data_IF_514642905676
#
_entry.id   IF_514642905676
#
_cell.length_a   1.000
_cell.length_b   1.000
_cell.length_c   1.000
_cell.angle_alpha   90.00
_cell.angle_beta   90.00
_cell.angle_gamma   90.00
#
_symmetry.space_group_name_H-M   'P 1'
#
loop_
_entity.id
_entity.type
_entity.pdbx_description
1 polymer ?
#
# COMPACT_ATOMS: atom_id res chain seq x y z
N UNK A 1 -17.33 21.62 -5.42
CA UNK A 1 -17.17 20.68 -4.20
C UNK A 1 -15.73 19.79 -4.06
N UNK A 2 -15.48 20.57 -2.61
CA UNK A 2 -13.99 20.00 -2.63
C UNK A 2 -13.81 18.27 -2.16
N UNK A 3 -13.60 17.07 -2.54
CA UNK A 3 -13.26 15.78 -2.49
C UNK A 3 -13.09 15.58 -0.59
N UNK A 4 -14.53 14.67 -0.42
CA UNK A 4 -13.97 14.83 1.30
C UNK A 4 -13.10 13.66 1.77
N UNK A 5 -12.07 13.34 1.34
CA UNK A 5 -11.56 11.97 1.50
C UNK A 5 -9.94 12.85 2.06
N UNK A 6 -8.92 13.76 1.22
CA UNK A 6 -7.69 14.24 1.50
C UNK A 6 -7.37 14.79 3.13
N UNK A 7 -8.85 15.72 3.62
CA UNK A 7 -8.32 16.12 4.90
C UNK A 7 -8.43 15.24 6.07
N UNK A 8 -8.78 14.15 5.85
CA UNK A 8 -8.89 12.69 6.87
C UNK A 8 -7.69 12.10 7.60
N UNK A 9 -6.65 12.65 6.44
CA UNK A 9 -5.31 11.71 6.72
C UNK A 9 -4.10 12.50 6.88
N UNK A 10 -4.10 14.07 7.42
CA UNK A 10 -2.38 14.32 7.59
C UNK A 10 -1.91 13.30 8.12
N UNK A 11 -1.41 12.01 8.90
CA UNK A 11 -1.07 11.71 9.50
C UNK A 11 -0.26 10.39 8.25
N UNK A 12 -0.98 10.35 7.01
CA UNK A 12 -0.26 10.12 5.86
C UNK A 12 0.85 10.74 4.88
N UNK A 13 0.30 12.42 5.59
CA UNK A 13 1.31 13.19 4.34
C UNK A 13 0.82 13.54 3.12
N UNK A 14 1.25 13.59 2.12
CA UNK A 14 0.88 14.00 0.90
C UNK A 14 0.97 13.02 -0.38
N UNK A 15 0.59 12.81 -1.06
CA UNK A 15 -0.08 12.24 -2.30
C UNK A 15 1.26 12.06 -3.73
N UNK A 16 2.02 10.92 -3.21
CA UNK A 16 2.96 11.22 -4.12
C UNK A 16 2.51 10.49 -5.54
N UNK A 17 1.74 9.32 -5.54
CA UNK A 17 0.92 8.66 -6.33
C UNK A 17 -0.29 7.92 -6.38
N UNK A 18 -0.52 7.13 -7.55
CA UNK A 18 -2.29 6.26 -7.70
C UNK A 18 -2.02 5.12 -8.54
N UNK A 19 -1.75 4.18 -7.97
CA UNK A 19 -1.89 2.59 -8.54
C UNK A 19 -3.34 2.47 -9.24
N UNK A 20 -3.82 2.51 -10.57
CA UNK A 20 -5.40 2.10 -10.31
C UNK A 20 -5.01 0.69 -10.80
N UNK A 21 -5.84 -0.39 -9.94
CA UNK A 21 -5.71 -1.97 -10.22
C UNK A 21 -6.87 -1.99 -11.22
N UNK A 22 -6.45 -2.32 -12.96
CA UNK A 22 -7.30 -2.88 -13.80
C UNK A 22 -8.29 -4.13 -13.29
N UNK A 23 -9.59 -4.12 -12.96
CA UNK A 23 -10.16 -4.84 -12.58
C UNK A 23 -11.94 -4.92 -12.31
N UNK A 24 -12.85 -5.40 -12.17
CA UNK A 24 -14.29 -5.45 -11.60
C UNK A 24 -14.10 -3.91 -10.51
N UNK A 25 -13.32 -4.61 -9.97
CA UNK A 25 -13.69 -3.88 -8.31
C UNK A 25 -13.23 -1.36 -8.71
N UNK A 26 -12.24 -1.44 -10.24
CA UNK A 26 -11.20 -0.64 -10.21
C UNK A 26 -10.45 -0.03 -9.13
N UNK A 27 -10.13 -1.01 -8.13
CA UNK A 27 -9.74 -0.16 -6.86
C UNK A 27 -8.47 0.56 -6.93
N UNK A 28 -8.61 1.96 -6.39
CA UNK A 28 -6.85 2.46 -6.51
C UNK A 28 -6.15 2.01 -5.32
N UNK A 29 -4.94 2.24 -5.10
CA UNK A 29 -3.92 2.05 -4.18
C UNK A 29 -3.45 3.62 -4.31
N UNK A 30 -3.87 4.15 -3.06
CA UNK A 30 -3.11 5.75 -2.91
C UNK A 30 -1.62 5.49 -2.10
N UNK A 31 -0.81 6.03 -2.70
CA UNK A 31 0.54 6.01 -2.30
C UNK A 31 0.89 7.51 -1.67
N UNK A 32 1.26 7.57 -0.77
CA UNK A 32 1.73 8.87 0.26
C UNK A 32 2.86 8.87 0.92
N UNK A 33 3.47 10.01 1.03
CA UNK A 33 5.08 10.25 1.83
C UNK A 33 5.17 9.41 2.65
N UNK A 34 3.66 9.02 3.91
CA UNK A 34 4.18 7.96 5.15
C UNK A 34 3.27 6.85 4.91
N UNK A 35 2.56 7.17 4.22
CA UNK A 35 1.87 5.55 4.31
C UNK A 35 0.77 5.20 2.62
N UNK A 36 0.10 4.28 3.26
CA UNK A 36 -0.86 3.56 1.52
C UNK A 36 -1.83 3.78 2.02
N UNK A 37 -2.62 3.70 1.56
CA UNK A 37 -4.37 3.53 1.72
C UNK A 37 -4.82 2.66 -0.07
N UNK A 38 -5.82 2.20 0.11
CA UNK A 38 -6.27 1.38 -1.05
C UNK A 38 -8.77 1.71 -0.33
N UNK A 39 -8.98 1.52 -1.77
CA UNK A 39 -10.60 1.59 -1.49
C UNK A 39 -10.90 2.75 -0.79
N UNK A 40 -11.76 2.38 0.50
CA UNK A 40 -12.33 3.47 1.25
C UNK A 40 -11.23 3.80 2.19
N UNK A 41 -10.33 3.27 2.34
CA UNK A 41 -9.32 3.89 3.21
C UNK A 41 -9.37 3.28 4.77
N UNK A 42 -10.48 2.32 5.19
CA UNK A 42 -10.80 1.71 6.25
C UNK A 42 -9.52 1.56 7.28
N UNK A 43 -9.49 1.03 8.69
CA UNK A 43 -8.82 0.35 9.05
C UNK A 43 -7.86 -0.77 8.81
N UNK A 44 -8.32 -1.38 8.06
CA UNK A 44 -8.01 -3.31 7.54
C UNK A 44 -7.63 -2.72 5.65
N UNK A 45 -7.80 -1.63 5.34
CA UNK A 45 -6.95 -0.96 4.39
C UNK A 45 -6.08 0.27 4.13
N UNK A 46 -5.63 0.25 5.05
CA UNK A 46 -4.33 1.82 5.10
C UNK A 46 -3.49 1.41 6.40
N UNK A 47 -2.44 1.57 6.36
CA UNK A 47 -1.13 1.70 6.86
C UNK A 47 -0.16 2.77 6.89
N UNK A 48 0.75 2.78 7.78
CA UNK A 48 2.25 4.29 7.64
C UNK A 48 3.23 2.71 7.24
N UNK A 49 4.37 3.49 6.28
CA UNK A 49 5.26 3.01 6.59
C UNK A 49 6.30 2.10 7.82
N UNK A 50 5.74 3.41 8.55
CA UNK A 50 6.60 3.25 9.89
C UNK A 50 6.27 1.93 10.41
N UNK A 51 4.67 1.50 10.56
CA UNK A 51 4.51 0.04 11.15
C UNK A 51 4.69 -1.34 10.37
N UNK A 52 5.22 -1.29 9.19
CA UNK A 52 5.76 -2.09 8.66
C UNK A 52 6.62 -3.12 9.12
N UNK A 53 6.22 -4.14 9.30
CA UNK A 53 6.92 -5.23 10.26
C UNK A 53 7.84 -6.23 9.24
N UNK A 54 6.66 -6.55 8.43
CA UNK A 54 7.14 -7.60 7.24
C UNK A 54 6.40 -7.63 6.11
N UNK A 55 7.03 -7.14 4.93
CA UNK A 55 6.16 -7.21 3.39
C UNK A 55 6.63 -8.47 2.95
N UNK A 56 5.45 -9.27 2.63
CA UNK A 56 5.48 -10.43 1.17
C UNK A 56 4.56 -10.87 0.49
N UNK A 57 4.50 -12.00 -0.60
CA UNK A 57 3.68 -12.49 -1.36
C UNK A 57 3.78 -13.71 -1.15
N UNK A 58 2.11 -14.29 -1.58
CA UNK A 58 2.07 -15.58 -1.56
C UNK A 58 2.82 -15.89 -2.36
N UNK A 59 3.43 -17.82 -2.08
CA UNK A 59 3.92 -18.29 -3.22
C UNK A 59 3.06 -19.09 -3.97
N UNK A 60 3.26 -19.20 -5.13
CA UNK A 60 2.53 -20.14 -6.59
C UNK A 60 2.20 -18.95 -7.95
N UNK A 61 1.31 -19.46 -8.70
CA UNK A 61 1.00 -19.12 -9.82
C UNK A 61 0.23 -17.58 -9.23
N UNK A 62 -0.77 -17.39 -8.48
CA UNK A 62 -1.43 -16.04 -7.97
C UNK A 62 -1.22 -15.23 -7.17
N UNK A 63 -0.03 -14.76 -7.37
CA UNK A 63 0.73 -13.83 -6.31
C UNK A 63 0.51 -12.45 -6.91
N UNK A 64 -1.59 -11.82 -6.19
CA UNK A 64 -2.31 -11.13 -6.69
C UNK A 64 -2.57 -10.04 -5.52
N UNK A 65 -1.63 -10.51 -4.72
CA UNK A 65 -1.95 -9.63 -3.26
C UNK A 65 -0.38 -9.70 -3.01
N UNK A 66 -0.32 -8.15 -1.97
CA UNK A 66 1.00 -7.76 -1.14
C UNK A 66 0.45 -7.89 0.43
N UNK A 67 1.08 -8.96 0.89
CA UNK A 67 1.01 -9.32 2.51
C UNK A 67 1.48 -8.41 3.32
N UNK A 68 0.99 -7.12 4.36
CA UNK A 68 1.75 -6.43 5.02
C UNK A 68 1.36 -6.97 6.72
N UNK A 69 2.28 -7.42 7.26
CA UNK A 69 2.54 -7.63 8.83
C UNK A 69 2.63 -5.94 9.85
N UNK A 70 1.79 -5.89 10.00
CA UNK A 70 1.91 -4.15 11.04
C UNK A 70 2.67 -4.66 12.22
N UNK A 71 3.60 -3.99 12.85
CA UNK A 71 3.77 -4.27 14.28
C UNK A 71 2.85 -4.25 15.59
N UNK A 72 1.61 -4.26 15.29
CA UNK A 72 1.08 -4.39 16.16
C UNK A 72 0.11 -6.16 15.81
N UNK A 73 0.84 -6.71 14.80
CA UNK A 73 0.21 -7.58 14.53
C UNK A 73 -1.21 -8.03 13.55
N UNK A 74 -1.16 -6.85 12.75
CA UNK A 74 -2.19 -7.18 11.99
C UNK A 74 -1.40 -7.68 10.57
N UNK A 75 -1.93 -8.47 9.70
CA UNK A 75 -2.43 -8.76 8.54
C UNK A 75 -3.24 -8.04 7.47
N UNK A 76 -2.41 -7.25 6.69
CA UNK A 76 -3.32 -6.53 5.99
C UNK A 76 -2.90 -6.67 4.05
N UNK A 77 -3.53 -6.76 3.11
CA UNK A 77 -3.82 -7.78 2.08
C UNK A 77 -3.94 -6.47 1.07
N UNK A 78 -3.14 -6.31 0.05
CA UNK A 78 -2.99 -4.96 -0.57
C UNK A 78 -3.68 -5.69 -2.04
N UNK A 79 -4.46 -5.75 -3.05
CA UNK A 79 -4.65 -5.79 -4.16
C UNK A 79 -4.13 -5.40 -5.32
N UNK A 80 -3.29 -6.58 -5.92
CA UNK A 80 -2.31 -6.28 -7.01
C UNK A 80 -2.77 -6.62 -8.23
N UNK A 81 -3.86 -5.97 -8.99
CA UNK A 81 -4.44 -6.90 -10.58
C UNK A 81 -3.90 -6.84 -11.64
N UNK A 82 -2.51 -6.18 -11.76
CA UNK A 82 -1.64 -6.05 -12.72
C UNK A 82 -2.18 -5.20 -14.29
N UNK A 83 -1.32 -3.70 -14.71
CA UNK A 83 -1.86 -3.38 -15.73
C UNK A 83 -0.74 -3.92 -16.84
N UNK A 84 0.97 -4.22 -16.18
CA UNK A 84 1.77 -4.54 -17.41
C UNK A 84 1.77 -5.78 -17.04
N UNK A 85 0.93 -7.13 -16.66
CA UNK A 85 1.21 -8.09 -15.82
C UNK A 85 0.99 -8.18 -14.52
N UNK A 86 0.20 -9.31 -14.02
CA UNK A 86 0.17 -9.24 -12.75
C UNK A 86 1.31 -9.90 -11.73
N UNK A 87 2.51 -10.20 -12.52
CA UNK A 87 3.30 -10.79 -11.59
C UNK A 87 4.26 -9.68 -11.91
N UNK A 88 4.39 -8.78 -12.74
CA UNK A 88 5.64 -7.72 -12.90
C UNK A 88 5.09 -6.37 -11.71
N UNK A 89 3.67 -6.37 -11.52
CA UNK A 89 3.10 -5.09 -10.99
C UNK A 89 3.41 -5.36 -9.51
N UNK A 90 2.62 -6.87 -9.20
CA UNK A 90 3.13 -7.32 -7.78
C UNK A 90 4.69 -7.51 -7.47
N UNK A 91 5.41 -7.63 -8.17
CA UNK A 91 7.22 -7.89 -7.86
C UNK A 91 7.52 -6.11 -7.73
N UNK A 92 6.91 -5.48 -8.82
CA UNK A 92 7.71 -3.89 -8.56
C UNK A 92 7.24 -3.26 -7.34
N UNK A 93 5.57 -3.76 -6.90
CA UNK A 93 4.79 -3.22 -5.61
C UNK A 93 5.99 -3.26 -4.44
N UNK A 94 5.88 -4.77 -4.33
CA UNK A 94 6.94 -5.40 -3.47
C UNK A 94 8.12 -5.19 -3.33
N UNK A 95 8.89 -4.38 -4.32
CA UNK A 95 10.56 -3.76 -3.95
C UNK A 95 10.05 -2.29 -3.18
N UNK A 96 8.77 -1.82 -4.34
CA UNK A 96 8.41 -0.33 -3.73
C UNK A 96 8.04 -0.38 -1.86
N UNK A 97 7.43 -1.35 -1.56
CA UNK A 97 7.02 -1.55 -0.34
C UNK A 97 8.50 -1.76 0.75
N UNK A 98 9.27 -2.82 0.33
CA UNK A 98 11.06 -2.94 0.88
C UNK A 98 11.54 -1.62 1.04
N UNK A 99 11.61 -1.14 -0.21
CA UNK A 99 11.69 0.04 0.18
C UNK A 99 11.47 1.64 0.74
N UNK A 100 10.23 1.89 1.11
CA UNK A 100 9.54 2.41 1.62
C UNK A 100 9.91 2.51 3.22
N UNK A 101 9.47 1.21 3.27
CA UNK A 101 9.38 0.26 4.69
C UNK A 101 11.08 0.45 5.65
N UNK A 102 11.69 0.47 4.75
CA UNK A 102 13.43 0.41 5.08
C UNK A 102 13.66 1.60 5.71
N UNK A 103 13.00 2.72 4.73
CA UNK A 103 13.65 4.24 4.39
C UNK A 103 12.53 4.64 6.29
N UNK A 104 11.63 4.38 6.94
CA UNK A 104 10.65 4.82 7.21
C UNK A 104 11.49 4.57 8.91
N UNK A 105 11.72 2.96 8.55
CA UNK A 105 13.11 2.57 9.85
C UNK A 105 14.04 3.46 10.03
N UNK A 106 14.67 3.47 8.90
CA UNK A 106 15.89 4.19 8.95
C UNK A 106 16.06 6.28 9.48
N UNK A 107 15.03 6.66 8.84
CA UNK A 107 14.20 7.98 9.17
C UNK A 107 13.25 8.33 9.61
N UNK A 108 12.39 7.93 10.74
CA UNK A 108 11.42 8.52 11.62
C UNK A 108 10.75 9.71 11.50
N UNK A 109 10.05 9.84 10.28
CA UNK A 109 9.35 11.16 10.41
C UNK A 109 9.11 11.96 12.03
N UNK A 110 9.96 13.14 11.50
CA UNK A 110 9.93 13.73 12.68
C UNK A 110 8.82 14.85 12.68
#
# INVERSE_FOLDING_TARGET
MPSPIWHQREEFGFLIGIYSNPGPSNAKIYILDKGIFWGDGGEDKSFLYSEVKLVSVLEGIESVEIIILTDRGKELRIPVSGRDGKYSDCMVMLQFMYRVAADAKKYPYE
#
